data_IF_309119603868
#
_entry.id   IF_309119603868
#
_cell.length_a   1.000
_cell.length_b   1.000
_cell.length_c   1.000
_cell.angle_alpha   90.00
_cell.angle_beta   90.00
_cell.angle_gamma   90.00
#
_symmetry.space_group_name_H-M   'P 1'
#
loop_
_entity.id
_entity.type
_entity.pdbx_description
1 polymer ?
#
# COMPACT_ATOMS: atom_id res chain seq x y z
N UNK A 1 66.55 45.19 5.13
CA UNK A 1 65.54 45.51 6.00
C UNK A 1 64.31 45.00 5.27
N UNK A 2 63.72 43.37 5.52
CA UNK A 2 62.33 43.31 4.36
C UNK A 2 61.36 42.98 5.19
N UNK A 3 60.39 43.53 5.55
CA UNK A 3 59.19 43.63 6.63
C UNK A 3 58.78 42.09 5.73
N UNK A 4 58.58 41.38 6.84
CA UNK A 4 57.31 40.41 6.09
C UNK A 4 56.09 40.49 6.95
N UNK A 5 54.82 40.43 5.76
CA UNK A 5 53.90 40.97 6.15
C UNK A 5 53.14 39.38 7.01
N UNK A 6 52.96 39.78 8.47
CA UNK A 6 52.25 39.11 9.66
C UNK A 6 50.45 38.78 8.89
N UNK A 7 50.25 37.38 8.42
CA UNK A 7 48.96 36.69 7.99
C UNK A 7 48.65 36.90 9.63
N UNK A 8 47.40 37.96 9.47
CA UNK A 8 46.06 38.04 10.52
C UNK A 8 45.36 36.53 10.30
N UNK A 9 45.41 35.44 11.56
CA UNK A 9 44.81 34.57 11.84
C UNK A 9 43.21 35.19 12.01
N UNK A 10 42.23 35.06 10.77
CA UNK A 10 40.74 35.21 10.44
C UNK A 10 40.12 34.51 11.85
N UNK A 11 39.46 34.72 12.36
CA UNK A 11 38.62 33.88 13.43
C UNK A 11 38.33 32.63 12.90
N UNK A 12 38.10 31.54 13.79
CA UNK A 12 37.96 30.55 13.30
C UNK A 12 36.92 30.38 13.46
N UNK A 13 36.22 30.22 11.86
CA UNK A 13 34.49 30.16 11.86
C UNK A 13 33.94 28.97 12.44
N UNK A 14 32.72 29.36 12.87
CA UNK A 14 32.20 28.58 13.86
C UNK A 14 30.92 28.19 12.89
N UNK A 15 31.36 26.97 12.83
CA UNK A 15 30.77 25.94 12.08
C UNK A 15 29.34 26.08 11.99
N UNK A 16 28.44 26.78 11.13
CA UNK A 16 27.14 27.27 11.55
C UNK A 16 26.26 25.60 11.66
N UNK A 17 25.59 25.94 12.18
CA UNK A 17 24.65 24.22 13.06
C UNK A 17 24.45 24.60 11.91
N UNK A 18 24.02 22.81 10.81
CA UNK A 18 23.25 22.59 9.57
C UNK A 18 21.85 23.00 10.24
N UNK A 19 20.53 23.50 9.56
CA UNK A 19 19.39 23.42 9.85
C UNK A 19 18.66 22.42 9.97
N UNK A 20 17.80 21.37 10.79
CA UNK A 20 17.81 20.63 11.01
C UNK A 20 16.20 20.05 9.48
N UNK A 21 16.55 19.14 9.17
CA UNK A 21 15.66 18.79 7.85
C UNK A 21 13.97 18.59 8.29
N UNK A 22 13.56 19.49 8.44
CA UNK A 22 12.39 18.96 8.22
C UNK A 22 11.16 18.18 7.45
N UNK A 23 10.76 16.93 7.65
CA UNK A 23 9.92 15.93 6.83
C UNK A 23 9.30 16.70 5.89
N UNK A 24 8.85 16.73 4.85
CA UNK A 24 7.67 16.75 4.16
C UNK A 24 6.18 16.14 4.52
N UNK A 25 5.34 17.20 4.08
CA UNK A 25 3.99 16.50 4.92
C UNK A 25 3.21 15.39 3.76
N UNK A 26 4.03 15.87 2.73
CA UNK A 26 4.07 14.53 0.91
C UNK A 26 4.07 13.25 1.83
N UNK A 27 5.08 13.33 2.52
CA UNK A 27 5.63 11.99 3.00
C UNK A 27 4.67 11.55 3.74
N UNK A 28 4.36 12.04 4.98
CA UNK A 28 3.37 11.60 5.96
C UNK A 28 2.10 10.99 5.38
N UNK A 29 1.62 11.97 4.55
CA UNK A 29 0.45 11.56 3.43
C UNK A 29 0.57 10.59 2.70
N UNK A 30 1.54 10.20 1.99
CA UNK A 30 1.96 8.77 1.48
C UNK A 30 2.07 7.86 2.27
N UNK A 31 2.65 7.61 3.33
CA UNK A 31 2.32 6.62 4.06
C UNK A 31 1.58 6.56 4.48
N UNK A 32 0.37 7.29 5.16
CA UNK A 32 -1.00 7.07 5.45
C UNK A 32 -1.57 6.97 4.81
N UNK A 33 -1.64 6.95 3.69
CA UNK A 33 -2.80 6.40 2.36
C UNK A 33 -2.26 4.80 2.12
N UNK A 34 -1.13 4.87 2.21
CA UNK A 34 -0.32 3.48 1.63
C UNK A 34 -1.10 2.36 2.51
N UNK A 35 -0.96 2.94 4.08
CA UNK A 35 -1.30 2.02 5.31
C UNK A 35 -2.92 2.24 4.91
N UNK A 36 -3.46 3.30 4.88
CA UNK A 36 -4.97 2.89 4.64
C UNK A 36 -5.36 1.49 3.76
N UNK A 37 -4.44 1.74 2.56
CA UNK A 37 -4.85 0.96 0.87
C UNK A 37 -4.65 -0.15 1.54
N UNK A 38 -3.38 -0.68 2.12
CA UNK A 38 -3.10 -2.01 2.52
C UNK A 38 -4.18 -2.77 3.65
N UNK A 39 -4.46 -1.56 4.87
CA UNK A 39 -5.45 -2.23 5.59
C UNK A 39 -6.66 -2.90 5.21
N UNK A 40 -7.24 -1.79 4.02
CA UNK A 40 -8.28 -1.72 3.24
C UNK A 40 -8.38 -3.26 2.33
N UNK A 41 -7.17 -3.66 2.01
CA UNK A 41 -6.88 -4.86 1.19
C UNK A 41 -6.57 -5.76 1.75
N UNK A 42 -6.07 -5.96 3.03
CA UNK A 42 -5.70 -6.82 4.25
C UNK A 42 -7.43 -7.32 4.83
N UNK A 43 -8.37 -6.15 5.29
CA UNK A 43 -9.76 -6.94 5.70
C UNK A 43 -10.36 -7.12 4.23
N UNK A 44 -10.52 -7.14 3.35
CA UNK A 44 -10.73 -7.73 1.84
C UNK A 44 -10.53 -9.37 1.93
N UNK A 45 -9.11 -9.21 2.24
CA UNK A 45 -8.41 -10.75 2.41
C UNK A 45 -8.41 -11.64 2.97
N UNK A 46 -9.47 -11.08 4.41
CA UNK A 46 -9.09 -12.01 5.80
C UNK A 46 -10.66 -12.16 5.36
N UNK A 47 -11.81 -11.21 5.12
CA UNK A 47 -13.40 -11.41 4.78
C UNK A 47 -13.13 -12.57 3.81
N UNK A 48 -12.93 -12.74 2.25
CA UNK A 48 -12.50 -13.62 1.41
C UNK A 48 -12.29 -15.12 2.31
N UNK A 49 -10.92 -14.71 2.66
CA UNK A 49 -10.41 -16.40 3.28
C UNK A 49 -11.82 -16.79 4.46
N UNK A 50 -12.19 -16.31 5.39
CA UNK A 50 -12.92 -16.57 6.40
C UNK A 50 -13.84 -16.83 6.07
N UNK A 51 -15.21 -16.09 4.87
CA UNK A 51 -16.06 -16.05 4.20
C UNK A 51 -16.42 -17.76 3.78
N UNK A 52 -15.48 -18.76 3.16
CA UNK A 52 -15.45 -19.78 3.07
C UNK A 52 -16.81 -20.19 1.83
N UNK A 53 -18.05 -20.93 2.06
CA UNK A 53 -19.38 -21.39 1.75
C UNK A 53 -20.15 -20.32 1.64
N UNK A 54 -20.13 -19.53 2.75
CA UNK A 54 -20.83 -18.25 3.00
C UNK A 54 -21.13 -17.25 2.19
N UNK A 55 -19.41 -17.33 2.00
CA UNK A 55 -19.23 -16.06 0.46
C UNK A 55 -19.47 -16.27 -0.70
N UNK A 56 -19.47 -17.57 -0.75
CA UNK A 56 -19.27 -18.00 -2.14
C UNK A 56 -20.87 -18.16 -2.57
N UNK A 57 -21.65 -18.60 -1.51
CA UNK A 57 -23.40 -18.35 -1.57
C UNK A 57 -23.69 -17.25 -2.08
N UNK A 58 -23.54 -16.25 -1.32
CA UNK A 58 -23.65 -15.12 -1.33
C UNK A 58 -23.42 -14.43 -2.93
N UNK A 59 -22.17 -14.74 -3.14
CA UNK A 59 -21.80 -14.42 -4.62
C UNK A 59 -22.48 -14.84 -5.96
N UNK A 60 -22.57 -16.07 -5.65
CA UNK A 60 -23.54 -17.28 -6.34
C UNK A 60 -25.29 -16.23 -6.80
N UNK A 61 -25.79 -16.06 -5.64
CA UNK A 61 -27.39 -15.68 -5.61
C UNK A 61 -27.37 -14.05 -5.55
N UNK A 62 -26.39 -13.51 -5.70
CA UNK A 62 -26.61 -11.91 -6.17
C UNK A 62 -26.26 -11.86 -7.53
N UNK A 63 -25.61 -12.75 -8.21
CA UNK A 63 -25.29 -13.09 -9.58
C UNK A 63 -26.61 -13.95 -10.38
N UNK A 64 -27.11 -14.57 -10.04
CA UNK A 64 -28.59 -15.05 -10.40
C UNK A 64 -29.92 -14.30 -10.26
N UNK A 65 -29.45 -13.53 -9.27
CA UNK A 65 -30.59 -12.62 -8.79
C UNK A 65 -32.10 -13.71 -7.57
N UNK A 66 -31.52 -14.53 -7.31
CA UNK A 66 -31.67 -15.98 -6.03
C UNK A 66 -31.54 -15.33 -5.00
N UNK A 67 -32.33 -16.87 -4.23
CA UNK A 67 -32.49 -16.49 -2.82
C UNK A 67 -31.48 -16.90 -2.26
N UNK A 68 -30.38 -16.96 -1.20
CA UNK A 68 -29.16 -17.42 -1.15
C UNK A 68 -29.40 -18.85 -0.35
N UNK A 69 -30.52 -19.07 0.27
CA UNK A 69 -30.69 -20.27 0.79
C UNK A 69 -31.18 -21.38 -0.57
N UNK A 70 -31.72 -21.02 -1.67
CA UNK A 70 -32.03 -21.80 -3.16
C UNK A 70 -30.86 -22.24 -3.55
N UNK A 71 -29.76 -21.35 -3.47
CA UNK A 71 -28.20 -21.64 -4.24
C UNK A 71 -27.89 -22.22 -3.14
N UNK A 72 -27.81 -22.32 -1.61
CA UNK A 72 -27.18 -23.31 -0.60
C UNK A 72 -27.59 -24.47 -1.44
N UNK A 73 -28.85 -24.65 -1.11
CA UNK A 73 -29.54 -26.03 -1.45
C UNK A 73 -28.88 -27.11 -2.69
N UNK A 74 -29.05 -26.03 -3.69
CA UNK A 74 -28.45 -26.41 -5.39
C UNK A 74 -26.98 -26.77 -5.60
N UNK A 75 -26.52 -26.22 -4.48
CA UNK A 75 -24.83 -25.84 -4.56
C UNK A 75 -24.35 -26.74 -3.24
N UNK A 76 -25.05 -27.25 -2.16
CA UNK A 76 -25.00 -28.41 -1.02
C UNK A 76 -24.08 -29.40 -1.54
N UNK A 77 -22.38 -29.97 -1.31
CA UNK A 77 -21.89 -30.79 -1.69
C UNK A 77 -21.48 -30.71 -3.39
N UNK A 78 -22.38 -30.16 -3.60
CA UNK A 78 -21.30 -29.93 -5.19
C UNK A 78 -19.59 -29.62 -5.46
N UNK A 79 -19.43 -29.88 -6.53
CA UNK A 79 -17.72 -29.63 -6.81
C UNK A 79 -17.77 -28.43 -7.36
N UNK A 80 -18.88 -27.39 -7.23
CA UNK A 80 -18.55 -26.18 -7.75
C UNK A 80 -18.19 -25.15 -6.47
N UNK A 81 -19.02 -25.75 -5.38
CA UNK A 81 -18.74 -24.95 -4.28
C UNK A 81 -17.39 -25.22 -3.74
N UNK A 82 -16.98 -25.88 -3.89
CA UNK A 82 -15.03 -26.28 -3.21
C UNK A 82 -14.41 -25.43 -4.61
N UNK A 83 -14.85 -25.37 -5.63
CA UNK A 83 -13.98 -25.00 -6.50
C UNK A 83 -14.53 -23.19 -6.37
N UNK A 84 -15.42 -22.74 -5.92
CA UNK A 84 -15.76 -21.61 -5.68
C UNK A 84 -14.93 -20.97 -4.53
N UNK A 85 -15.23 -21.67 -3.62
CA UNK A 85 -14.26 -21.79 -1.85
C UNK A 85 -12.38 -21.26 -2.66
N UNK A 86 -12.15 -22.38 -3.09
CA UNK A 86 -10.82 -22.38 -3.15
C UNK A 86 -10.72 -21.04 -3.84
N UNK A 87 -11.15 -20.47 -4.93
CA UNK A 87 -10.88 -19.51 -5.98
C UNK A 87 -10.82 -18.42 -5.10
N UNK A 88 -12.06 -17.87 -4.02
CA UNK A 88 -12.57 -17.56 -3.05
C UNK A 88 -11.22 -17.42 -1.99
N UNK A 89 -10.52 -18.41 -1.72
CA UNK A 89 -9.09 -18.71 -0.74
C UNK A 89 -8.26 -18.07 -1.38
N UNK A 90 -7.93 -18.41 -2.65
CA UNK A 90 -6.83 -18.31 -3.44
C UNK A 90 -6.54 -16.78 -3.41
N UNK A 91 -7.96 -15.61 -4.00
CA UNK A 91 -8.04 -14.30 -4.20
C UNK A 91 -7.58 -13.87 -2.53
N UNK A 92 -7.89 -14.18 -1.58
CA UNK A 92 -8.08 -13.74 -0.10
C UNK A 92 -6.52 -13.66 0.31
N UNK A 93 -5.45 -14.97 -0.26
CA UNK A 93 -4.26 -15.22 0.01
C UNK A 93 -3.58 -14.00 -0.45
N UNK A 94 -3.61 -14.03 -1.90
CA UNK A 94 -3.30 -13.29 -2.63
C UNK A 94 -3.18 -11.53 -2.32
N UNK A 95 -4.57 -11.14 -1.95
CA UNK A 95 -4.83 -9.95 -1.15
C UNK A 95 -4.11 -9.71 0.01
N UNK A 96 -4.08 -10.53 0.98
CA UNK A 96 -3.26 -10.75 2.26
C UNK A 96 -1.65 -10.03 2.17
N UNK A 97 -1.42 -11.21 1.07
CA UNK A 97 0.32 -10.92 1.00
C UNK A 97 0.75 -9.67 0.39
N UNK A 98 -0.32 -9.20 -0.44
CA UNK A 98 0.16 -7.70 -1.47
C UNK A 98 -0.16 -6.15 -0.40
N UNK A 99 -1.10 -6.83 0.65
CA UNK A 99 -1.63 -5.71 1.67
C UNK A 99 -0.45 -5.54 2.79
N UNK A 100 0.22 -6.63 2.99
CA UNK A 100 1.47 -7.22 4.03
C UNK A 100 2.39 -6.74 3.45
N UNK A 101 2.50 -6.72 2.11
CA UNK A 101 3.57 -6.46 1.79
C UNK A 101 4.02 -4.61 1.48
N UNK A 102 2.37 -3.76 0.86
CA UNK A 102 2.39 -2.75 0.66
C UNK A 102 2.56 -1.80 2.04
N UNK A 103 2.03 -2.79 3.45
CA UNK A 103 2.26 -1.86 4.72
C UNK A 103 3.82 -2.07 5.09
N UNK A 104 4.15 -2.90 5.03
CA UNK A 104 5.73 -3.51 5.69
C UNK A 104 6.14 -2.17 4.68
N UNK A 105 6.62 -2.13 3.71
CA UNK A 105 7.12 -1.36 2.35
C UNK A 105 6.76 0.55 2.98
N UNK A 106 5.94 0.31 3.15
CA UNK A 106 5.06 2.37 3.56
C UNK A 106 5.72 2.37 5.14
N UNK A 107 5.79 1.61 5.95
CA UNK A 107 5.94 1.50 6.84
C UNK A 107 8.11 2.51 7.03
N UNK A 108 8.81 1.44 6.09
CA UNK A 108 10.33 1.49 5.85
C UNK A 108 10.25 3.02 5.13
N UNK A 109 9.12 3.42 4.45
CA UNK A 109 9.41 4.80 3.62
C UNK A 109 9.78 6.08 4.66
N UNK A 110 9.82 5.90 5.93
CA UNK A 110 9.35 7.13 6.85
C UNK A 110 11.07 7.15 6.78
N UNK A 111 11.85 6.51 6.40
CA UNK A 111 13.56 6.78 6.26
C UNK A 111 13.86 7.42 5.07
N UNK A 112 12.84 7.93 4.44
CA UNK A 112 12.80 8.24 2.79
C UNK A 112 14.33 7.74 2.10
N UNK A 113 14.71 6.16 1.98
CA UNK A 113 15.52 5.80 1.16
C UNK A 113 15.11 5.42 -0.15
N UNK A 114 16.11 5.31 -1.51
CA UNK A 114 15.57 5.82 -2.71
C UNK A 114 14.48 4.05 -2.68
N UNK A 115 15.24 3.41 -2.13
CA UNK A 115 15.05 1.62 -1.97
C UNK A 115 13.52 1.38 -1.90
N UNK A 116 13.68 1.98 -0.51
CA UNK A 116 11.53 1.97 -0.21
C UNK A 116 10.74 2.53 -1.01
N UNK A 117 11.13 3.61 -1.62
CA UNK A 117 10.06 4.30 -2.36
C UNK A 117 9.86 3.08 -3.69
N UNK A 118 10.78 2.59 -4.23
CA UNK A 118 10.89 1.90 -5.54
C UNK A 118 10.34 0.54 -4.66
N UNK A 119 10.10 0.05 -3.78
CA UNK A 119 9.44 -1.32 -3.17
C UNK A 119 8.20 -1.07 -3.03
N UNK A 120 8.15 0.36 -2.46
CA UNK A 120 6.46 0.70 -2.49
C UNK A 120 5.92 0.77 -3.36
N UNK A 121 6.34 1.22 -4.67
CA UNK A 121 5.88 1.74 -6.03
C UNK A 121 5.24 0.31 -6.76
N UNK A 122 6.11 -0.54 -6.15
CA UNK A 122 6.31 -2.28 -7.29
C UNK A 122 5.21 -2.98 -6.26
N UNK A 123 5.02 -2.71 -4.90
CA UNK A 123 4.09 -3.49 -3.83
C UNK A 123 2.10 -2.60 -4.35
N UNK A 124 2.27 -1.34 -4.20
CA UNK A 124 1.56 -0.86 -4.71
C UNK A 124 0.81 -0.94 -6.09
N UNK A 125 1.59 -1.14 -6.71
CA UNK A 125 1.18 -1.91 -8.31
C UNK A 125 1.02 -2.73 -8.35
N UNK A 126 1.50 -4.02 -7.21
CA UNK A 126 0.50 -5.79 -7.47
C UNK A 126 -0.56 -5.53 -6.40
N UNK A 127 -0.75 -4.67 -5.96
CA UNK A 127 -2.35 -4.30 -4.49
C UNK A 127 -3.14 -3.80 -5.67
N UNK A 128 -2.26 -2.99 -6.78
CA UNK A 128 -3.59 -2.38 -7.95
C UNK A 128 -3.64 -3.57 -8.35
N UNK A 129 -3.33 -4.11 -9.12
CA UNK A 129 -3.65 -5.83 -9.88
C UNK A 129 -4.37 -6.27 -9.46
N UNK A 130 -4.01 -6.74 -8.05
CA UNK A 130 -5.34 -8.23 -6.91
C UNK A 130 -6.51 -7.30 -7.00
N UNK A 131 -6.34 -5.55 -6.44
CA UNK A 131 -7.47 -5.25 -6.48
C UNK A 131 -8.28 -4.82 -7.35
N UNK A 132 -8.02 -4.72 -8.56
CA UNK A 132 -8.82 -4.69 -9.58
C UNK A 132 -8.79 -6.22 -10.47
N UNK A 133 -8.47 -7.37 -10.11
CA UNK A 133 -8.90 -8.84 -10.18
C UNK A 133 -10.17 -8.98 -9.37
N UNK A 134 -10.38 -8.54 -7.91
CA UNK A 134 -11.38 -8.63 -7.08
C UNK A 134 -12.29 -7.59 -7.65
N UNK A 135 -12.17 -6.60 -7.86
CA UNK A 135 -13.42 -6.02 -8.56
C UNK A 135 -14.21 -6.13 -9.89
N UNK A 136 -13.26 -7.08 -10.57
CA UNK A 136 -13.58 -7.51 -11.57
C UNK A 136 -14.30 -8.57 -11.55
N UNK A 137 -14.43 -8.78 -10.67
CA UNK A 137 -14.96 -9.97 -10.26
C UNK A 137 -16.68 -9.99 -10.21
N UNK A 138 -17.53 -10.63 -10.42
CA UNK A 138 -18.86 -9.83 -9.97
C UNK A 138 -19.16 -10.68 -8.14
N UNK A 139 -18.37 -9.78 -6.89
CA UNK A 139 -18.18 -9.54 -5.51
C UNK A 139 -19.85 -9.04 -4.75
N UNK A 140 -19.60 -9.45 -3.79
CA UNK A 140 -20.78 -8.77 -2.58
C UNK A 140 -20.18 -6.94 -2.60
N UNK A 141 -21.14 -6.42 -2.09
CA UNK A 141 -20.56 -4.77 -2.15
C UNK A 141 -19.27 -4.63 -0.69
N UNK A 142 -19.67 -5.76 0.16
CA UNK A 142 -18.94 -5.75 1.21
C UNK A 142 -17.39 -6.32 0.64
N UNK A 143 -17.04 -6.78 0.21
CA UNK A 143 -16.10 -6.65 -1.11
C UNK A 143 -15.61 -5.75 -2.13
N UNK A 144 -16.33 -5.33 -2.60
CA UNK A 144 -15.48 -4.44 -3.33
C UNK A 144 -15.69 -3.14 -2.93
N UNK A 145 -16.20 -2.79 -1.54
CA UNK A 145 -15.62 -1.15 -0.90
C UNK A 145 -13.86 -1.29 -0.62
N UNK A 146 -13.57 -2.29 0.19
CA UNK A 146 -12.55 -2.08 0.21
C UNK A 146 -11.68 -2.35 -0.73
N UNK A 147 -11.60 -3.18 -1.86
CA UNK A 147 -10.84 -3.27 -3.14
C UNK A 147 -10.82 -1.60 -3.60
N UNK A 148 -12.45 -1.00 -3.92
CA UNK A 148 -11.71 0.30 -4.15
C UNK A 148 -11.28 1.23 -3.77
N UNK A 149 -10.95 1.31 -2.19
CA UNK A 149 -10.04 1.76 -1.17
C UNK A 149 -8.92 1.80 -1.41
N UNK A 150 -8.61 0.49 -1.55
CA UNK A 150 -7.23 0.18 -2.02
C UNK A 150 -6.78 0.40 -3.34
N UNK A 151 -7.69 0.02 -4.69
CA UNK A 151 -7.30 0.57 -5.84
C UNK A 151 -6.88 2.64 -5.60
N UNK A 152 -7.81 2.87 -5.27
CA UNK A 152 -7.33 4.76 -5.07
C UNK A 152 -6.52 4.67 -3.92
N UNK A 153 -6.04 4.01 -2.87
CA UNK A 153 -4.74 4.52 -2.23
C UNK A 153 -3.28 3.94 -2.99
N UNK A 154 -3.55 3.07 -3.73
CA UNK A 154 -2.44 2.23 -4.59
C UNK A 154 -2.12 3.39 -5.22
N UNK A 155 -3.28 4.03 -5.86
CA UNK A 155 -2.72 4.66 -7.53
C UNK A 155 -2.81 6.09 -6.49
N UNK A 156 -3.10 6.67 -5.55
CA UNK A 156 -2.23 7.63 -4.88
C UNK A 156 -1.07 7.46 -4.20
N UNK A 157 -0.87 6.62 -3.74
CA UNK A 157 0.38 6.15 -3.17
C UNK A 157 1.49 6.29 -4.16
N UNK A 158 1.41 5.67 -5.21
CA UNK A 158 2.37 6.13 -6.60
C UNK A 158 2.88 7.24 -6.97
N UNK A 159 1.33 8.30 -7.38
CA UNK A 159 1.63 9.67 -7.00
C UNK A 159 2.40 10.48 -6.29
N UNK A 160 2.18 10.04 -4.87
CA UNK A 160 2.55 10.83 -3.84
C UNK A 160 4.35 10.65 -3.72
N UNK A 161 4.45 9.25 -3.74
CA UNK A 161 6.18 9.02 -3.47
C UNK A 161 6.69 9.39 -4.07
N UNK A 162 6.20 9.91 -5.70
CA UNK A 162 7.70 10.45 -6.37
C UNK A 162 7.30 12.40 -6.65
N UNK A 163 6.18 12.63 -6.05
CA UNK A 163 6.78 14.29 -6.08
C UNK A 163 7.98 14.54 -5.46
N UNK A 164 7.94 15.97 -5.62
CA UNK A 164 9.32 16.46 -5.27
C UNK A 164 9.86 16.95 -4.26
N UNK A 165 8.61 17.49 -3.44
CA UNK A 165 9.45 17.74 -2.09
C UNK A 165 10.10 16.52 -1.32
N UNK A 166 9.47 15.09 -1.61
CA UNK A 166 10.25 14.01 -1.44
C UNK A 166 11.38 13.64 -1.96
N UNK A 167 11.98 13.76 -2.76
CA UNK A 167 13.14 14.03 -3.32
C UNK A 167 14.43 14.73 -3.02
N UNK A 168 13.46 16.18 -2.49
CA UNK A 168 14.07 17.01 -1.85
C UNK A 168 14.72 16.65 -0.64
N UNK A 169 13.91 16.13 -0.07
CA UNK A 169 14.21 15.70 1.52
C UNK A 169 15.31 14.42 1.47
N UNK A 170 14.54 13.70 0.46
CA UNK A 170 15.74 12.70 0.03
C UNK A 170 17.82 12.92 0.24
N UNK A 171 17.44 14.25 -0.55
CA UNK A 171 18.92 14.65 -1.25
C UNK A 171 19.55 15.32 0.06
N UNK A 172 18.64 16.48 0.86
CA UNK A 172 18.83 17.19 2.40
C UNK A 172 19.51 15.49 3.38
N UNK A 173 18.54 14.37 3.57
CA UNK A 173 19.05 13.52 4.47
C UNK A 173 20.03 13.07 4.40
N UNK A 174 20.75 12.75 2.93
CA UNK A 174 21.83 12.29 2.28
C UNK A 174 23.25 13.11 2.74
N UNK A 175 22.65 14.39 2.15
CA UNK A 175 23.80 15.34 2.76
C UNK A 175 24.49 15.70 4.30
N UNK A 176 23.57 15.86 4.68
CA UNK A 176 23.71 15.24 6.20
C UNK A 176 24.45 13.92 6.95
N UNK A 177 24.50 12.80 6.07
CA UNK A 177 25.32 11.56 6.76
C UNK A 177 26.64 11.82 6.12
#
# INVERSE_FOLDING_TARGET
MTSQPTASAGPVGQAAATPAVRRPGTLLAAIGIAVAAAIATIVSGIVMVTGGEDLAIDIVATIADEDAASVRDAMAGSALMGEAVDTLNARGIMALVTGAALLLFALFMGRAAVWSRVLVTISAALLLFVDLVILGDEGTKLMQMPAALGILGAIATFVLVWLPPNNRYARQLKANR
#
